data_IF_009938295881
#
_entry.id   IF_009938295881
#
_cell.length_a   1.000
_cell.length_b   1.000
_cell.length_c   1.000
_cell.angle_alpha   90.00
_cell.angle_beta   90.00
_cell.angle_gamma   90.00
#
_symmetry.space_group_name_H-M   'P 1'
#
loop_
_entity.id
_entity.type
_entity.pdbx_description
1 polymer ?
#
# COMPACT_ATOMS: atom_id res chain seq x y z
N UNK A 1 16.56 3.14 11.22
CA UNK A 1 15.89 2.75 12.46
C UNK A 1 15.07 1.29 11.74
N UNK A 2 14.78 0.99 10.45
CA UNK A 2 14.08 -0.24 10.30
C UNK A 2 15.60 -1.21 10.30
N UNK A 3 16.57 -0.86 9.63
CA UNK A 3 17.29 -1.80 9.41
C UNK A 3 18.28 -2.25 10.78
N UNK A 4 18.35 -1.94 11.97
CA UNK A 4 18.76 -2.27 13.45
C UNK A 4 17.82 -3.40 13.73
N UNK A 5 16.42 -2.98 13.86
CA UNK A 5 15.09 -3.75 13.50
C UNK A 5 15.20 -5.25 12.78
N UNK A 6 15.19 -5.22 11.98
CA UNK A 6 16.17 -6.48 11.20
C UNK A 6 16.64 -7.48 11.86
N UNK A 7 18.33 -6.65 12.43
CA UNK A 7 18.90 -7.46 13.25
C UNK A 7 18.34 -7.93 14.23
N UNK A 8 17.87 -7.21 15.00
CA UNK A 8 17.36 -7.34 16.66
C UNK A 8 16.63 -8.52 15.99
N UNK A 9 15.26 -8.51 14.99
CA UNK A 9 14.76 -9.92 14.70
C UNK A 9 15.37 -11.09 14.41
N UNK A 10 16.36 -11.17 13.71
CA UNK A 10 17.29 -12.21 13.22
C UNK A 10 17.94 -12.88 14.43
N UNK A 11 18.63 -12.11 15.22
CA UNK A 11 18.96 -12.44 16.80
C UNK A 11 17.93 -13.06 17.13
N UNK A 12 16.90 -12.92 17.63
CA UNK A 12 15.98 -13.38 18.39
C UNK A 12 15.41 -14.61 17.50
N UNK A 13 15.44 -14.63 16.63
CA UNK A 13 14.99 -15.73 16.12
C UNK A 13 15.83 -16.96 15.78
N UNK A 14 17.19 -16.29 15.92
CA UNK A 14 18.21 -17.45 16.08
C UNK A 14 18.46 -18.04 17.50
N UNK A 15 18.03 -17.05 18.55
CA UNK A 15 17.91 -17.55 20.17
C UNK A 15 17.13 -18.61 20.62
N UNK A 16 15.86 -18.03 19.88
CA UNK A 16 14.50 -18.71 20.60
C UNK A 16 14.13 -19.32 19.17
N UNK A 17 14.92 -19.98 18.28
CA UNK A 17 14.59 -21.27 17.08
C UNK A 17 14.74 -22.37 17.65
N UNK A 18 13.18 -23.41 17.85
CA UNK A 18 13.31 -24.77 18.15
C UNK A 18 14.41 -25.01 17.13
N UNK A 19 15.30 -26.54 18.23
CA UNK A 19 16.15 -27.35 16.96
C UNK A 19 15.62 -28.18 16.41
N UNK A 20 16.11 -27.97 15.23
CA UNK A 20 15.62 -28.83 13.55
C UNK A 20 14.76 -30.05 13.50
N UNK A 21 14.41 -30.92 14.83
CA UNK A 21 13.91 -32.28 14.36
C UNK A 21 12.47 -32.10 14.21
N UNK A 22 11.62 -31.36 14.18
CA UNK A 22 10.24 -31.75 13.58
C UNK A 22 9.26 -31.17 12.73
N UNK A 23 10.18 -30.29 10.93
CA UNK A 23 10.16 -29.93 10.13
C UNK A 23 9.80 -30.41 8.89
N UNK A 24 9.66 -31.91 8.82
CA UNK A 24 9.57 -32.52 7.59
C UNK A 24 8.12 -32.85 7.40
N UNK A 25 7.36 -32.96 8.11
CA UNK A 25 5.83 -33.44 8.17
C UNK A 25 5.13 -32.28 7.11
N UNK A 26 5.92 -31.01 6.41
CA UNK A 26 4.55 -30.45 5.88
C UNK A 26 5.21 -29.73 4.13
N UNK A 27 4.70 -30.79 3.22
CA UNK A 27 5.43 -30.33 2.17
C UNK A 27 4.90 -29.01 1.34
N UNK A 28 4.79 -27.90 2.24
CA UNK A 28 4.73 -26.49 1.87
C UNK A 28 6.09 -25.44 2.18
N UNK A 29 6.64 -25.05 1.13
CA UNK A 29 7.95 -24.17 1.48
C UNK A 29 7.52 -23.49 2.06
N UNK A 30 6.74 -23.33 3.23
CA UNK A 30 6.76 -21.58 3.81
C UNK A 30 8.11 -22.40 5.28
N UNK A 31 8.53 -20.97 4.84
CA UNK A 31 9.97 -20.45 5.39
C UNK A 31 9.93 -20.40 7.25
N UNK A 32 10.70 -20.63 7.68
CA UNK A 32 10.73 -20.70 9.30
C UNK A 32 10.19 -19.27 10.22
N UNK A 33 9.66 -18.69 10.78
CA UNK A 33 8.71 -17.67 11.46
C UNK A 33 9.53 -16.64 10.92
N UNK A 34 11.18 -16.58 11.46
CA UNK A 34 11.99 -15.82 10.81
C UNK A 34 11.83 -15.00 10.13
N UNK A 35 12.26 -16.00 8.66
CA UNK A 35 11.94 -15.01 7.54
C UNK A 35 10.94 -15.08 6.93
N UNK A 36 9.49 -15.23 7.37
CA UNK A 36 8.16 -14.78 7.07
C UNK A 36 8.17 -12.94 8.18
N UNK A 37 9.01 -12.99 9.06
CA UNK A 37 8.92 -11.90 10.14
C UNK A 37 9.58 -10.66 8.70
N UNK A 38 10.93 -11.16 8.50
CA UNK A 38 11.93 -10.50 7.33
C UNK A 38 11.41 -10.31 6.31
N UNK A 39 10.53 -10.88 5.44
CA UNK A 39 9.58 -10.80 4.54
C UNK A 39 8.50 -9.48 4.69
N UNK A 40 7.74 -9.19 5.57
CA UNK A 40 6.94 -8.11 5.83
C UNK A 40 7.94 -7.00 5.75
N UNK A 41 9.10 -7.11 5.55
CA UNK A 41 10.13 -5.73 5.45
C UNK A 41 9.97 -4.87 4.16
N UNK A 42 10.03 -6.05 2.88
CA UNK A 42 9.82 -5.29 1.86
C UNK A 42 8.23 -4.83 1.21
N UNK A 43 7.27 -5.56 1.87
CA UNK A 43 5.50 -5.15 1.60
C UNK A 43 5.49 -3.93 2.20
N UNK A 44 5.98 -3.57 3.85
CA UNK A 44 5.86 -2.59 4.32
C UNK A 44 6.91 -1.37 3.90
N UNK A 45 7.73 -1.08 3.74
CA UNK A 45 9.01 -0.59 3.15
C UNK A 45 8.46 0.27 1.89
N UNK A 46 7.98 -0.99 0.70
CA UNK A 46 6.96 -0.17 -0.84
C UNK A 46 6.41 0.12 -0.32
N UNK A 47 5.02 0.08 0.34
CA UNK A 47 3.65 0.64 0.88
C UNK A 47 3.96 1.70 1.80
N UNK A 48 5.10 1.96 2.53
CA UNK A 48 5.24 3.26 3.94
C UNK A 48 6.21 3.55 4.37
N UNK A 49 7.40 3.05 3.07
CA UNK A 49 8.09 4.37 2.89
C UNK A 49 8.48 5.36 1.75
N UNK A 50 8.89 6.11 1.51
CA UNK A 50 9.29 6.76 1.01
C UNK A 50 10.40 8.11 0.97
N UNK A 51 10.93 8.49 -0.54
CA UNK A 51 12.13 9.96 -0.52
C UNK A 51 11.64 10.66 0.00
N UNK A 52 12.23 11.41 0.74
CA UNK A 52 12.26 12.65 1.82
C UNK A 52 13.73 13.53 1.86
N UNK A 53 13.94 14.60 1.86
CA UNK A 53 14.76 15.82 1.43
C UNK A 53 16.14 15.39 2.19
N UNK A 54 16.21 14.33 3.41
CA UNK A 54 17.13 13.96 4.47
C UNK A 54 17.58 12.45 3.97
N UNK A 55 16.33 11.88 3.59
CA UNK A 55 16.40 10.33 3.66
C UNK A 55 15.38 9.85 2.56
N UNK A 56 16.66 9.06 1.89
CA UNK A 56 15.91 8.30 0.90
C UNK A 56 14.69 7.30 0.53
N UNK A 57 14.85 6.38 1.90
CA UNK A 57 14.39 5.84 2.41
C UNK A 57 13.54 5.91 4.07
N UNK A 58 13.06 6.83 3.80
CA UNK A 58 11.71 7.16 4.84
C UNK A 58 11.05 6.63 4.75
N UNK A 59 10.73 5.77 6.28
CA UNK A 59 9.39 5.53 6.91
C UNK A 59 8.68 6.29 6.85
N UNK A 60 7.55 6.27 6.67
CA UNK A 60 6.26 7.52 6.96
C UNK A 60 4.90 7.12 7.61
N UNK A 61 5.50 5.57 8.41
CA UNK A 61 4.11 5.37 9.12
C UNK A 61 4.73 4.80 10.78
N UNK A 62 4.83 5.28 11.56
CA UNK A 62 5.05 4.21 13.02
C UNK A 62 4.80 2.88 12.35
N UNK A 63 5.64 1.96 13.27
CA UNK A 63 5.65 0.41 13.11
C UNK A 63 5.98 0.18 14.70
N UNK A 64 5.05 -0.92 15.62
CA UNK A 64 5.40 -1.53 16.71
C UNK A 64 5.31 -3.06 16.37
N UNK A 65 6.52 -3.42 16.75
CA UNK A 65 6.35 -5.18 16.47
C UNK A 65 6.37 -6.02 17.78
N UNK A 66 5.46 -7.15 18.37
CA UNK A 66 5.76 -7.77 18.88
C UNK A 66 6.41 -8.75 18.91
N UNK A 67 7.29 -9.07 19.33
CA UNK A 67 8.20 -10.81 19.50
C UNK A 67 7.31 -11.59 20.66
N UNK A 68 6.60 -12.54 20.29
CA UNK A 68 6.37 -13.25 21.34
C UNK A 68 6.81 -14.21 21.91
N UNK A 69 7.22 -15.07 22.89
CA UNK A 69 7.64 -16.11 23.77
C UNK A 69 6.84 -17.06 24.13
N UNK A 70 6.73 -18.03 24.22
CA UNK A 70 6.18 -18.75 25.19
C UNK A 70 6.97 -19.44 25.85
N UNK A 71 6.29 -20.34 26.98
CA UNK A 71 6.49 -20.65 28.40
C UNK A 71 7.88 -21.00 28.51
N UNK A 72 8.51 -21.97 27.40
CA UNK A 72 10.15 -22.44 27.60
C UNK A 72 10.70 -21.58 27.09
N UNK A 73 10.47 -19.98 27.10
CA UNK A 73 11.14 -19.02 26.14
C UNK A 73 11.64 -19.10 24.88
N UNK A 74 10.96 -19.93 23.70
CA UNK A 74 10.77 -20.15 22.35
C UNK A 74 9.94 -19.21 21.92
N UNK A 75 10.32 -18.84 20.48
CA UNK A 75 9.69 -17.86 19.65
C UNK A 75 7.69 -18.50 19.53
N UNK A 76 6.80 -17.70 20.04
CA UNK A 76 5.54 -18.32 19.72
C UNK A 76 4.64 -17.23 18.71
N UNK A 77 5.39 -16.72 18.02
CA UNK A 77 5.06 -15.53 16.93
C UNK A 77 5.64 -14.10 17.46
N UNK A 78 4.72 -13.35 16.42
CA UNK A 78 5.26 -11.98 16.06
C UNK A 78 3.84 -11.42 15.45
N UNK A 79 3.71 -10.30 15.74
CA UNK A 79 2.63 -9.34 15.03
C UNK A 79 2.96 -7.49 15.01
N UNK A 80 2.65 -7.06 14.42
CA UNK A 80 3.00 -5.59 13.77
C UNK A 80 1.65 -4.74 14.18
N UNK A 81 1.91 -4.05 14.83
CA UNK A 81 1.05 -2.46 15.39
C UNK A 81 1.59 -1.37 14.12
N UNK A 82 1.01 -0.58 13.32
CA UNK A 82 0.90 0.57 12.75
C UNK A 82 0.40 1.57 12.98
N UNK A 83 0.82 2.93 12.95
CA UNK A 83 0.53 4.24 13.56
C UNK A 83 0.32 5.39 12.52
N UNK A 84 -0.36 5.92 12.37
CA UNK A 84 -0.22 7.41 11.48
C UNK A 84 0.66 7.37 10.07
N UNK A 85 0.05 6.53 9.21
CA UNK A 85 0.62 6.54 7.59
C UNK A 85 0.52 7.95 6.88
N UNK A 86 1.45 8.58 6.61
CA UNK A 86 1.37 10.19 6.04
C UNK A 86 0.45 10.06 4.89
N UNK A 87 -0.71 10.07 4.98
CA UNK A 87 -1.77 10.14 4.02
C UNK A 87 -1.59 11.16 2.77
N UNK A 88 -1.35 12.11 3.66
CA UNK A 88 -0.88 13.55 2.58
C UNK A 88 -0.13 13.33 1.16
N UNK A 89 0.92 12.63 1.63
CA UNK A 89 1.99 12.16 0.84
C UNK A 89 1.45 11.57 -0.92
N UNK A 90 0.19 10.54 -0.32
CA UNK A 90 -0.04 9.99 -1.88
C UNK A 90 -0.77 10.83 -2.70
N UNK A 91 -1.13 12.18 -2.58
CA UNK A 91 -1.77 12.64 -3.30
C UNK A 91 -0.41 14.21 -3.61
N UNK A 92 0.50 14.52 -2.57
CA UNK A 92 1.18 15.74 -2.92
C UNK A 92 2.68 15.61 -2.70
N UNK A 93 3.91 16.29 -2.84
CA UNK A 93 4.98 15.71 -2.66
C UNK A 93 5.64 17.19 -2.78
N UNK A 94 6.33 17.47 -1.79
CA UNK A 94 7.37 18.31 -1.83
C UNK A 94 8.41 18.54 -3.18
N UNK A 95 9.29 19.04 -3.94
CA UNK A 95 9.81 19.08 -4.77
C UNK A 95 10.85 17.87 -4.86
N UNK A 96 11.51 18.10 -3.86
CA UNK A 96 12.79 17.15 -3.72
C UNK A 96 12.33 15.62 -2.87
N UNK A 97 10.98 15.72 -3.15
CA UNK A 97 10.27 14.22 -2.19
C UNK A 97 10.21 13.41 -3.73
N UNK A 98 9.50 12.28 -2.52
CA UNK A 98 9.01 11.30 -4.30
C UNK A 98 7.46 10.78 -3.04
N UNK A 99 6.57 10.57 -3.43
CA UNK A 99 5.43 9.83 -3.37
C UNK A 99 6.02 7.84 -2.57
N UNK A 100 4.91 7.18 -2.33
CA UNK A 100 5.66 5.93 -1.57
C UNK A 100 6.45 4.65 -2.89
N UNK A 101 7.07 4.01 -2.68
CA UNK A 101 7.79 3.77 -3.51
C UNK A 101 7.06 2.39 -4.37
N UNK A 102 6.29 1.91 -3.84
CA UNK A 102 5.72 1.17 -4.40
C UNK A 102 4.81 1.56 -5.83
N UNK A 103 4.56 3.18 -6.10
CA UNK A 103 3.80 3.76 -7.22
C UNK A 103 4.92 3.76 -8.07
N UNK A 104 6.26 3.74 -8.11
CA UNK A 104 6.99 3.88 -9.01
C UNK A 104 8.27 2.25 -9.07
N UNK A 105 8.12 0.67 -8.17
CA UNK A 105 8.34 0.15 -8.42
C UNK A 105 7.25 -0.58 -9.55
N UNK A 106 5.89 -0.66 -9.45
CA UNK A 106 4.78 -0.97 -10.32
C UNK A 106 5.48 -0.43 -11.60
N UNK A 107 5.76 1.04 -11.44
CA UNK A 107 6.01 1.25 -13.17
C UNK A 107 7.28 1.09 -14.08
N UNK A 108 8.16 0.33 -13.15
CA UNK A 108 9.28 -0.15 -13.54
C UNK A 108 9.03 -1.29 -14.59
N UNK A 109 7.70 -2.01 -14.91
CA UNK A 109 7.26 -2.82 -15.63
C UNK A 109 8.16 -4.02 -15.82
N UNK A 110 9.25 -4.33 -14.97
CA UNK A 110 10.01 -5.50 -14.02
C UNK A 110 9.06 -6.51 -13.80
N UNK A 111 7.90 -6.98 -13.62
CA UNK A 111 7.34 -7.63 -13.44
C UNK A 111 6.13 -8.10 -14.83
N UNK A 112 6.44 -8.89 -15.62
CA UNK A 112 5.83 -9.33 -16.79
C UNK A 112 4.47 -9.64 -16.73
N UNK A 113 3.87 -8.66 -17.52
CA UNK A 113 2.24 -8.33 -17.89
C UNK A 113 1.41 -7.81 -17.20
N UNK A 114 2.12 -7.03 -15.50
CA UNK A 114 1.83 -6.17 -14.11
C UNK A 114 1.20 -4.64 -15.47
N UNK A 115 2.11 -3.84 -15.89
CA UNK A 115 1.31 -2.35 -16.62
C UNK A 115 0.37 -2.54 -17.52
N UNK A 116 0.36 -3.82 -18.37
CA UNK A 116 -0.69 -4.17 -18.75
C UNK A 116 -2.04 -4.37 -18.38
N UNK A 117 -2.41 -4.93 -17.01
CA UNK A 117 -3.17 -5.90 -15.90
C UNK A 117 -3.61 -4.27 -15.14
N UNK A 118 -2.37 -2.90 -15.24
CA UNK A 118 -2.57 -1.96 -14.63
C UNK A 118 -3.61 -0.96 -15.44
N UNK A 119 -3.60 -1.16 -16.62
CA UNK A 119 -3.61 -0.01 -17.90
C UNK A 119 -3.10 0.95 -17.43
N UNK A 120 -1.15 0.93 -17.20
CA UNK A 120 -0.54 2.06 -16.85
C UNK A 120 0.75 2.31 -18.26
N UNK A 121 1.04 3.54 -18.54
CA UNK A 121 1.79 3.68 -19.12
C UNK A 121 2.93 3.80 -19.41
N UNK A 122 4.05 3.93 -19.79
CA UNK A 122 5.50 4.57 -19.97
C UNK A 122 5.49 5.67 -19.42
N UNK A 123 5.58 6.28 -19.01
CA UNK A 123 5.61 7.89 -18.60
C UNK A 123 5.06 8.02 -16.95
N UNK A 124 5.86 8.09 -15.94
CA UNK A 124 5.50 8.59 -14.56
C UNK A 124 4.73 9.67 -14.53
N UNK A 125 5.26 10.62 -15.36
CA UNK A 125 4.22 12.05 -15.76
C UNK A 125 3.35 12.57 -16.21
N UNK A 126 2.83 11.49 -16.08
CA UNK A 126 1.07 11.20 -16.62
C UNK A 126 0.10 11.48 -15.83
N UNK A 127 0.87 11.10 -14.41
CA UNK A 127 0.27 10.54 -13.11
C UNK A 127 0.76 11.52 -11.73
N UNK A 128 -0.69 12.74 -11.80
CA UNK A 128 -0.07 13.82 -11.09
C UNK A 128 0.25 13.56 -9.66
N UNK A 129 -0.37 12.58 -9.12
CA UNK A 129 0.04 12.46 -7.61
C UNK A 129 1.06 11.51 -7.58
N UNK A 130 1.48 11.31 -7.98
CA UNK A 130 3.37 11.06 -7.98
C UNK A 130 4.16 11.02 -8.70
N UNK A 131 3.94 12.49 -8.95
CA UNK A 131 5.03 13.12 -10.51
C UNK A 131 5.15 14.78 -10.19
N UNK A 132 4.80 14.83 -8.57
CA UNK A 132 4.72 16.75 -8.14
C UNK A 132 6.32 16.82 -8.10
N UNK A 133 7.20 15.79 -7.36
CA UNK A 133 8.71 15.37 -7.16
C UNK A 133 9.13 15.43 -7.46
N UNK A 134 10.21 14.27 -7.26
CA UNK A 134 11.01 13.24 -7.88
C UNK A 134 10.31 11.93 -8.00
N UNK A 135 10.67 11.63 -8.98
CA UNK A 135 10.29 10.15 -9.13
C UNK A 135 11.88 9.27 -9.34
N UNK A 136 12.73 9.46 -9.34
CA UNK A 136 14.04 8.43 -9.13
C UNK A 136 14.69 8.88 -7.92
N UNK A 137 15.28 7.94 -7.24
CA UNK A 137 16.10 7.76 -6.21
C UNK A 137 17.54 7.76 -7.05
N UNK A 138 18.90 8.59 -6.82
CA UNK A 138 20.08 7.76 -7.08
C UNK A 138 20.18 6.33 -6.23
N UNK A 139 21.05 5.04 -6.74
CA UNK A 139 21.54 4.30 -6.57
C UNK A 139 20.19 2.94 -6.43
N UNK A 140 19.02 3.18 -6.16
CA UNK A 140 17.81 2.72 -6.36
C UNK A 140 17.19 1.95 -7.75
N UNK A 141 16.78 0.62 -7.75
CA UNK A 141 16.66 0.38 -9.31
C UNK A 141 14.97 -0.25 -8.79
N UNK A 142 13.81 0.64 -8.93
CA UNK A 142 12.62 0.03 -8.66
C UNK A 142 12.34 -0.78 -9.38
N UNK A 143 12.76 -2.01 -10.57
CA UNK A 143 12.38 -2.61 -10.78
C UNK A 143 12.92 -4.04 -10.02
N UNK A 144 14.11 -4.00 -9.77
CA UNK A 144 14.54 -4.99 -8.47
C UNK A 144 14.23 -4.84 -7.50
N UNK A 145 13.51 -3.77 -7.01
CA UNK A 145 12.80 -3.28 -5.69
C UNK A 145 11.38 -4.13 -5.83
N UNK A 146 10.90 -3.91 -7.30
CA UNK A 146 9.41 -4.78 -7.27
C UNK A 146 9.19 -6.08 -7.39
N UNK A 147 10.64 -7.00 -7.75
CA UNK A 147 10.83 -8.36 -7.89
C UNK A 147 10.74 -8.86 -6.51
N UNK A 148 11.72 -7.74 -5.70
CA UNK A 148 11.86 -8.47 -3.92
C UNK A 148 10.47 -8.26 -3.81
N UNK A 149 10.10 -7.23 -3.72
CA UNK A 149 8.04 -6.88 -3.28
C UNK A 149 7.30 -8.02 -3.67
N UNK A 150 7.45 -8.14 -4.83
CA UNK A 150 6.17 -8.99 -5.09
C UNK A 150 6.34 -10.74 -4.82
N UNK A 151 7.78 -11.51 -4.64
CA UNK A 151 8.47 -12.54 -3.92
C UNK A 151 8.00 -12.79 -2.68
N UNK A 152 8.31 -11.68 -2.05
CA UNK A 152 7.82 -10.97 -0.37
C UNK A 152 6.15 -11.55 -0.27
N UNK A 153 5.16 -11.07 -0.95
CA UNK A 153 3.93 -11.55 -1.06
C UNK A 153 3.85 -12.65 -1.05
N UNK A 154 4.37 -13.43 -2.17
CA UNK A 154 4.37 -14.88 -2.41
C UNK A 154 4.92 -15.85 -0.97
N UNK A 155 5.88 -15.59 -0.22
CA UNK A 155 6.39 -16.23 0.51
C UNK A 155 5.93 -15.94 1.84
N UNK A 156 4.74 -14.61 1.87
CA UNK A 156 3.90 -14.60 2.61
C UNK A 156 2.49 -15.13 2.51
N UNK A 157 2.23 -16.19 1.37
CA UNK A 157 1.38 -16.72 1.07
C UNK A 157 -0.14 -15.80 0.73
N UNK A 158 0.29 -14.62 0.14
CA UNK A 158 -0.80 -14.13 -0.13
C UNK A 158 -1.28 -14.81 -1.78
N UNK A 159 -2.26 -14.68 -1.88
CA UNK A 159 -2.63 -15.29 -3.72
C UNK A 159 -2.69 -14.44 -4.52
N UNK A 160 -2.66 -15.15 -5.74
CA UNK A 160 -1.98 -14.34 -6.70
C UNK A 160 -3.10 -13.14 -7.04
N UNK A 161 -4.41 -13.31 -6.61
CA UNK A 161 -5.75 -12.69 -6.52
C UNK A 161 -5.44 -11.68 -5.92
N UNK A 162 -5.41 -11.94 -4.42
CA UNK A 162 -5.02 -10.66 -3.53
C UNK A 162 -3.68 -9.73 -3.94
N UNK A 163 -2.78 -10.40 -4.86
CA UNK A 163 -1.39 -9.96 -5.30
C UNK A 163 -2.02 -9.11 -6.68
N UNK A 164 -2.73 -9.63 -7.10
CA UNK A 164 -3.22 -8.40 -8.38
C UNK A 164 -4.28 -7.24 -7.88
N UNK A 165 -4.84 -7.63 -6.94
CA UNK A 165 -5.89 -6.73 -6.29
C UNK A 165 -5.26 -5.55 -5.26
N UNK A 166 -4.32 -5.93 -4.91
CA UNK A 166 -3.22 -4.95 -4.33
C UNK A 166 -2.53 -3.88 -5.27
N UNK A 167 -2.25 -4.25 -6.18
CA UNK A 167 -1.85 -3.43 -7.21
C UNK A 167 -2.83 -2.71 -8.19
N UNK A 168 -4.34 -3.49 -8.18
CA UNK A 168 -5.37 -2.43 -8.99
C UNK A 168 -5.53 -1.52 -7.78
N UNK A 169 -5.55 -1.97 -6.93
CA UNK A 169 -6.09 -0.61 -5.98
C UNK A 169 -5.12 0.27 -5.85
N UNK A 170 -3.61 0.29 -5.91
CA UNK A 170 -2.78 0.93 -5.88
C UNK A 170 -2.63 1.70 -7.40
N UNK A 171 -2.87 1.17 -8.34
CA UNK A 171 -2.59 2.01 -10.05
C UNK A 171 -3.94 2.54 -9.75
N UNK A 172 -5.18 2.27 -9.00
CA UNK A 172 -6.22 3.17 -9.18
C UNK A 172 -6.21 4.70 -8.33
N UNK A 173 -5.59 4.69 -7.77
CA UNK A 173 -4.97 5.46 -6.86
C UNK A 173 -4.47 6.74 -7.57
N UNK A 174 -3.18 5.81 -8.66
CA UNK A 174 -2.08 7.13 -9.67
C UNK A 174 -3.26 7.57 -10.55
N UNK A 175 -4.51 6.89 -11.23
CA UNK A 175 -4.93 6.89 -12.39
C UNK A 175 -6.33 8.62 -11.68
N UNK A 176 -6.91 7.83 -10.43
CA UNK A 176 -7.39 8.88 -9.99
C UNK A 176 -6.70 10.43 -10.08
N UNK A 177 -5.48 10.52 -9.89
CA UNK A 177 -5.02 11.91 -10.14
C UNK A 177 -5.13 12.26 -11.37
N UNK A 178 -5.08 11.62 -12.46
CA UNK A 178 -5.45 12.01 -13.81
C UNK A 178 -6.44 12.82 -13.89
N UNK A 179 -7.57 12.56 -13.16
CA UNK A 179 -8.90 12.80 -13.57
C UNK A 179 -9.54 14.19 -13.30
N UNK A 180 -9.91 14.49 -14.45
CA UNK A 180 -10.13 15.92 -14.99
C UNK A 180 -11.27 16.15 -14.78
N UNK A 181 -11.68 17.73 -14.42
CA UNK A 181 -13.00 18.32 -14.56
C UNK A 181 -13.27 19.74 -14.55
N UNK A 182 -13.97 19.89 -15.25
CA UNK A 182 -14.46 21.43 -15.61
C UNK A 182 -15.92 22.47 -15.37
N UNK A 183 -16.14 23.36 -15.24
CA UNK A 183 -17.36 24.27 -14.77
C UNK A 183 -17.86 24.18 -15.87
N UNK A 184 -19.46 23.76 -15.31
CA UNK A 184 -20.70 23.47 -16.38
C UNK A 184 -20.86 24.94 -17.19
N UNK A 185 -20.56 25.53 -18.14
CA UNK A 185 -20.97 27.00 -18.46
C UNK A 185 -21.07 28.16 -17.62
N UNK A 186 -21.86 28.30 -17.26
CA UNK A 186 -22.27 30.13 -16.18
C UNK A 186 -23.38 28.96 -15.21
N UNK A 187 -23.13 27.65 -14.90
CA UNK A 187 -23.37 26.84 -13.83
C UNK A 187 -22.28 26.85 -12.51
N UNK A 188 -22.17 27.04 -11.37
CA UNK A 188 -21.37 26.86 -10.48
C UNK A 188 -20.93 25.26 -10.10
N UNK A 189 -21.48 24.47 -10.88
CA UNK A 189 -21.63 22.98 -11.31
C UNK A 189 -20.44 22.18 -11.25
N UNK A 190 -19.80 21.10 -11.35
CA UNK A 190 -18.90 20.28 -12.24
C UNK A 190 -19.24 19.49 -13.18
N UNK A 191 -18.71 19.37 -14.21
CA UNK A 191 -19.00 18.46 -15.41
C UNK A 191 -17.62 17.61 -15.17
N UNK A 192 -17.40 16.42 -15.95
CA UNK A 192 -16.41 15.36 -16.23
C UNK A 192 -15.63 16.35 -17.40
N UNK A 193 -14.25 16.42 -17.61
CA UNK A 193 -13.47 16.91 -18.55
C UNK A 193 -12.94 15.85 -19.37
N UNK A 194 -13.28 14.67 -19.98
CA UNK A 194 -12.67 13.32 -19.87
C UNK A 194 -13.19 12.32 -18.88
N UNK A 195 -13.44 11.24 -19.61
CA UNK A 195 -13.39 10.05 -19.32
C UNK A 195 -12.62 8.55 -18.83
N UNK A 196 -11.38 8.51 -19.41
CA UNK A 196 -10.46 8.01 -19.98
C UNK A 196 -9.93 7.50 -18.47
N UNK A 197 -9.73 8.66 -17.54
CA UNK A 197 -8.89 8.40 -16.33
C UNK A 197 -9.95 7.27 -15.31
N UNK A 198 -11.20 7.91 -15.71
CA UNK A 198 -12.50 7.61 -14.71
C UNK A 198 -12.80 5.48 -15.10
N UNK A 199 -12.79 5.42 -16.38
CA UNK A 199 -12.53 4.41 -17.02
C UNK A 199 -11.66 3.40 -16.04
N UNK A 200 -10.43 3.95 -16.66
CA UNK A 200 -9.12 2.92 -16.37
C UNK A 200 -9.75 2.43 -14.53
N UNK A 201 -9.94 3.70 -13.43
CA UNK A 201 -10.06 3.61 -12.23
C UNK A 201 -11.43 2.01 -11.88
N UNK A 202 -12.57 2.62 -12.70
CA UNK A 202 -13.80 1.72 -12.89
C UNK A 202 -13.71 0.45 -12.94
N UNK A 203 -12.83 0.36 -14.34
CA UNK A 203 -11.99 -1.10 -14.28
C UNK A 203 -11.66 -1.80 -13.30
N UNK A 204 -10.45 -1.32 -12.67
CA UNK A 204 -9.37 -1.97 -11.61
C UNK A 204 -10.86 -2.19 -10.74
N UNK A 205 -11.16 -1.31 -9.80
CA UNK A 205 -11.95 -1.04 -8.81
C UNK A 205 -13.02 -2.42 -9.11
N UNK A 206 -13.87 -2.68 -10.02
CA UNK A 206 -15.05 -3.58 -10.56
C UNK A 206 -16.19 -2.66 -10.37
N UNK A 207 -16.26 -1.28 -10.68
CA UNK A 207 -17.50 -0.46 -10.51
C UNK A 207 -17.80 0.21 -11.64
N UNK A 208 -19.14 0.72 -11.68
CA UNK A 208 -19.74 1.15 -13.29
C UNK A 208 -18.68 2.71 -13.36
N UNK A 209 -18.26 2.81 -13.91
CA UNK A 209 -18.01 4.17 -14.59
C UNK A 209 -18.75 5.57 -14.09
N UNK A 210 -19.93 5.49 -14.82
CA UNK A 210 -21.22 6.13 -14.58
C UNK A 210 -21.55 6.81 -13.17
N UNK A 211 -21.80 5.43 -12.50
CA UNK A 211 -22.27 6.07 -11.04
C UNK A 211 -20.88 6.51 -10.13
N UNK A 212 -19.92 6.01 -10.81
CA UNK A 212 -18.40 6.38 -10.28
C UNK A 212 -18.57 8.82 -10.26
N UNK A 213 -18.65 8.37 -11.57
CA UNK A 213 -18.58 10.08 -11.72
C UNK A 213 -19.54 11.15 -11.39
N UNK A 214 -21.29 9.98 -11.27
CA UNK A 214 -22.15 10.73 -10.54
C UNK A 214 -21.80 10.72 -9.03
N UNK A 215 -21.53 9.56 -8.58
CA UNK A 215 -21.39 9.99 -6.99
C UNK A 215 -20.06 11.28 -6.96
N UNK A 216 -19.48 11.21 -7.62
CA UNK A 216 -18.31 12.10 -7.23
C UNK A 216 -18.88 13.86 -7.36
N UNK A 217 -19.68 14.05 -8.61
CA UNK A 217 -20.28 15.28 -9.20
C UNK A 217 -21.61 15.55 -8.21
N UNK A 218 -22.15 14.51 -8.18
CA UNK A 218 -23.59 14.68 -7.75
C UNK A 218 -23.90 13.50 -6.26
N UNK A 219 -22.81 13.74 -5.20
CA UNK A 219 -23.08 12.79 -4.19
C UNK A 219 -24.12 12.96 -3.30
N UNK A 220 -25.02 11.93 -3.04
CA UNK A 220 -26.25 11.84 -2.09
C UNK A 220 -25.37 11.90 -0.19
N UNK A 221 -26.25 12.76 0.25
CA UNK A 221 -25.88 13.88 1.33
C UNK A 221 -26.85 13.52 2.65
N UNK A 222 -26.45 12.82 3.59
CA UNK A 222 -27.64 12.54 4.72
C UNK A 222 -28.00 14.33 4.93
N UNK A 223 -29.15 14.35 5.21
CA UNK A 223 -29.37 15.91 5.79
C UNK A 223 -30.59 15.43 6.78
N UNK A 224 -30.55 15.33 8.16
CA UNK A 224 -31.08 14.66 9.35
C UNK A 224 -31.59 13.24 8.66
N UNK A 225 -32.53 13.05 8.79
CA UNK A 225 -33.24 11.61 8.40
C UNK A 225 -33.36 11.40 6.76
N UNK A 226 -33.27 12.42 5.61
CA UNK A 226 -33.23 12.42 4.59
C UNK A 226 -31.88 12.40 3.97
N UNK A 227 -32.34 11.58 2.60
CA UNK A 227 -30.80 11.71 1.26
C UNK A 227 -31.06 13.26 0.45
N UNK A 228 -30.50 13.94 0.75
CA UNK A 228 -30.42 14.95 -0.69
C UNK A 228 -29.28 14.32 -1.79
N UNK A 229 -29.55 14.86 -3.27
CA UNK A 229 -28.41 14.79 -4.22
C UNK A 229 -28.27 16.23 -4.37
N UNK A 230 -26.25 16.56 -4.08
CA UNK A 230 -26.13 17.65 -3.96
C UNK A 230 -25.18 17.99 -5.15
N UNK A 231 -25.07 18.61 -6.30
CA UNK A 231 -24.03 18.85 -7.14
C UNK A 231 -22.84 19.84 -6.24
N UNK A 232 -21.53 19.20 -7.00
CA UNK A 232 -20.22 20.14 -6.30
C UNK A 232 -19.84 20.79 -7.62
N UNK A 233 -18.89 21.42 -6.74
CA UNK A 233 -17.78 22.72 -8.25
C UNK A 233 -16.65 22.00 -7.98
N UNK A 234 -15.80 22.40 -9.59
CA UNK A 234 -14.71 21.67 -9.55
C UNK A 234 -14.14 21.34 -8.53
N UNK A 235 -13.41 22.05 -7.23
CA UNK A 235 -12.28 22.07 -6.28
C UNK A 235 -12.94 21.17 -5.09
N UNK A 236 -14.56 21.07 -4.78
CA UNK A 236 -14.87 20.06 -4.30
C UNK A 236 -14.92 19.03 -4.42
N UNK A 237 -15.22 18.49 -6.03
CA UNK A 237 -14.95 17.42 -6.98
C UNK A 237 -13.20 16.70 -6.60
N UNK A 238 -12.21 18.03 -6.85
CA UNK A 238 -10.79 17.61 -7.19
C UNK A 238 -10.36 17.01 -5.89
N UNK A 239 -11.04 17.95 -4.44
CA UNK A 239 -10.78 17.73 -3.24
C UNK A 239 -11.18 16.35 -2.80
N UNK A 240 -12.58 15.96 -3.07
CA UNK A 240 -13.27 14.63 -2.87
C UNK A 240 -12.70 13.12 -3.49
N UNK A 241 -12.05 13.23 -4.99
CA UNK A 241 -10.97 12.38 -5.14
C UNK A 241 -9.38 12.18 -4.47
N UNK A 242 -8.89 13.41 -4.23
CA UNK A 242 -8.08 13.07 -3.49
C UNK A 242 -8.06 12.80 -2.02
N UNK A 243 -9.60 12.70 -1.37
CA UNK A 243 -10.06 12.17 -0.03
C UNK A 243 -9.87 10.84 -0.15
N UNK A 244 -10.80 10.44 -1.23
CA UNK A 244 -10.81 9.01 -1.68
C UNK A 244 -9.92 8.30 -2.09
N UNK A 245 -8.73 8.51 -2.89
CA UNK A 245 -7.49 7.97 -3.08
C UNK A 245 -6.61 8.08 -1.74
N UNK A 246 -6.39 9.41 -0.66
CA UNK A 246 -6.13 8.87 0.30
C UNK A 246 -6.20 7.98 1.48
N UNK A 247 -7.72 7.98 1.41
CA UNK A 247 -8.82 6.44 2.24
C UNK A 247 -8.46 5.08 1.73
N UNK A 248 -8.78 5.06 0.42
CA UNK A 248 -8.08 3.82 -0.22
C UNK A 248 -6.92 3.07 0.22
N UNK A 249 -5.64 4.22 0.17
CA UNK A 249 -4.32 3.70 -0.04
C UNK A 249 -3.94 3.22 1.76
N UNK A 250 -4.33 4.18 2.85
CA UNK A 250 -4.70 4.28 4.09
C UNK A 250 -5.21 2.78 4.20
N UNK A 251 -6.40 2.48 3.75
CA UNK A 251 -7.45 1.13 3.86
C UNK A 251 -6.44 0.26 3.67
N UNK A 252 -6.16 0.29 2.27
CA UNK A 252 -4.70 -0.92 1.80
C UNK A 252 -3.87 -1.28 2.53
N UNK A 253 -3.13 -0.38 2.82
CA UNK A 253 -2.14 -0.54 4.33
C UNK A 253 -2.44 -1.37 5.55
N UNK A 254 -2.84 -0.61 5.89
CA UNK A 254 -4.03 -1.69 6.72
C UNK A 254 -4.65 -2.74 7.22
N UNK A 255 -4.66 -3.15 5.32
CA UNK A 255 -5.04 -4.50 5.17
C UNK A 255 -3.85 -5.82 5.11
N UNK A 256 -2.74 -4.73 4.56
CA UNK A 256 -1.65 -5.66 4.12
C UNK A 256 -1.07 -5.80 5.75
N UNK A 257 -1.03 -5.18 6.53
CA UNK A 257 -0.29 -5.00 7.90
C UNK A 257 -1.52 -6.64 8.35
N UNK A 258 -2.51 -6.25 8.23
CA UNK A 258 -3.26 -7.40 8.67
C UNK A 258 -3.00 -8.88 8.31
N UNK A 259 -2.87 -8.93 6.58
CA UNK A 259 -2.47 -9.75 6.60
C UNK A 259 -0.68 -10.67 6.90
N UNK A 260 -0.35 -9.52 6.68
CA UNK A 260 1.16 -10.14 7.38
C UNK A 260 1.07 -10.52 8.44
N UNK A 261 -0.19 -10.13 9.23
CA UNK A 261 0.04 -10.43 11.06
C UNK A 261 -0.53 -12.09 11.05
N UNK A 262 -1.75 -12.34 9.88
CA UNK A 262 -2.09 -13.46 9.67
C UNK A 262 -1.30 -14.55 9.68
N UNK A 263 -0.12 -14.08 8.63
CA UNK A 263 1.08 -15.24 8.53
C UNK A 263 1.97 -15.27 9.67
N UNK A 264 2.09 -14.18 10.70
CA UNK A 264 3.17 -14.20 11.51
C UNK A 264 2.34 -14.60 12.57
N UNK A 265 1.04 -15.08 12.88
CA UNK A 265 0.37 -15.79 14.05
C UNK A 265 0.51 -17.37 14.28
N UNK A 266 1.13 -18.08 14.49
CA UNK A 266 1.65 -19.27 15.06
C UNK A 266 0.65 -20.15 15.76
N UNK A 267 -0.27 -19.40 16.49
CA UNK A 267 -1.41 -19.87 17.20
C UNK A 267 -1.09 -20.68 18.54
N UNK A 268 0.55 -20.41 18.53
CA UNK A 268 1.17 -20.98 19.63
C UNK A 268 0.81 -20.43 21.12
N UNK A 269 1.03 -20.63 22.26
CA UNK A 269 0.54 -19.96 23.19
C UNK A 269 1.51 -18.87 23.85
N UNK A 270 1.39 -17.90 23.40
CA UNK A 270 1.96 -16.31 24.11
C UNK A 270 2.15 -15.99 25.58
N UNK A 271 3.36 -15.91 26.21
CA UNK A 271 3.21 -15.58 27.34
C UNK A 271 3.65 -14.29 27.86
N UNK A 272 4.93 -14.38 26.95
CA UNK A 272 5.93 -12.68 27.25
C UNK A 272 5.78 -12.30 25.44
N UNK A 273 6.11 -11.14 25.60
CA UNK A 273 6.73 -10.56 24.17
C UNK A 273 7.52 -9.31 24.73
N UNK A 274 8.60 -9.20 23.71
CA UNK A 274 9.30 -8.05 23.58
C UNK A 274 8.77 -7.11 22.32
N UNK A 275 8.55 -5.52 23.07
CA UNK A 275 8.29 -4.86 22.02
C UNK A 275 9.42 -4.08 21.12
N UNK A 276 9.67 -4.04 20.31
CA UNK A 276 10.50 -3.22 19.06
C UNK A 276 9.54 -1.67 18.56
N UNK A 277 9.99 -0.70 19.24
CA UNK A 277 9.61 0.64 19.09
C UNK A 277 10.21 1.75 17.57
#
# INVERSE_FOLDING_TARGET
KTENTKKVIAYFATVGAATKKEQESSGQKKGNLEDQVVQTNPVLEAFGNAKTVRNDNSSRFGKFIRIHFGGSGKLAGADIETYLLEKARVISQQPLERSYHIFYQIMSGSVKGLKEMLLLSNNINEYKFVSQGKTVIPDVDDGEELHVTDEAFDILGFTQEEKDDIYKITASVMHMGGMKFKQRGREEQAEADGTEEGERVAKLLGVDCQELYKALLKPRIKVGNEFVTQGRNVNQVSYSVGALSKGMFDRLFKWLVKKCNETLDTKQKRQHFIGVL
#
